data_IF_416511277603
#
_entry.id   IF_416511277603
#
_cell.length_a   1.000
_cell.length_b   1.000
_cell.length_c   1.000
_cell.angle_alpha   90.00
_cell.angle_beta   90.00
_cell.angle_gamma   90.00
#
_symmetry.space_group_name_H-M   'P 1'
#
loop_
_entity.id
_entity.type
_entity.pdbx_description
1 polymer ?
#
# COMPACT_ATOMS: atom_id res chain seq x y z
N UNK A 1 -5.94 6.03 -17.11
CA UNK A 1 -4.72 7.22 -16.77
C UNK A 1 -3.30 6.45 -16.64
N UNK A 2 -2.36 6.32 -17.47
CA UNK A 2 -0.71 5.47 -17.33
C UNK A 2 -0.80 6.49 -16.62
N UNK A 3 0.25 5.90 -15.56
CA UNK A 3 1.29 6.78 -14.69
C UNK A 3 2.14 6.77 -16.20
N UNK A 4 2.76 8.43 -15.75
CA UNK A 4 4.38 8.63 -16.83
C UNK A 4 5.22 7.65 -16.53
N UNK A 5 5.70 6.72 -17.08
CA UNK A 5 7.20 6.19 -17.06
C UNK A 5 8.16 7.12 -16.23
N UNK A 6 7.83 6.73 -14.90
CA UNK A 6 8.65 7.20 -13.94
C UNK A 6 9.85 5.73 -13.93
N UNK A 7 11.27 6.51 -14.87
CA UNK A 7 12.07 5.59 -14.95
C UNK A 7 13.15 6.02 -13.87
N UNK A 8 13.33 5.31 -12.60
CA UNK A 8 14.44 5.71 -11.90
C UNK A 8 15.04 4.57 -11.99
N UNK A 9 16.39 4.64 -12.25
CA UNK A 9 17.72 3.84 -12.69
C UNK A 9 17.87 2.54 -11.45
N UNK A 10 17.64 1.64 -11.74
CA UNK A 10 17.64 0.48 -11.12
C UNK A 10 16.45 0.59 -9.75
N UNK A 11 15.44 1.13 -10.07
CA UNK A 11 14.09 0.54 -9.75
C UNK A 11 12.81 -0.18 -10.39
N UNK A 12 12.12 -0.02 -10.06
CA UNK A 12 11.11 -1.09 -10.81
C UNK A 12 9.94 -0.67 -10.03
N UNK A 13 8.56 -0.37 -10.75
CA UNK A 13 6.81 -0.50 -9.82
C UNK A 13 6.19 -1.73 -9.43
N UNK A 14 6.45 -1.25 -8.23
CA UNK A 14 5.95 -2.47 -6.96
C UNK A 14 4.90 -3.21 -6.88
N UNK A 15 3.92 -1.72 -6.65
CA UNK A 15 2.42 -1.47 -6.56
C UNK A 15 2.08 0.55 -6.90
N UNK A 16 0.99 0.15 -7.65
CA UNK A 16 0.44 1.81 -7.34
C UNK A 16 -0.80 1.82 -7.19
N UNK A 17 -1.18 3.11 -7.27
CA UNK A 17 -2.98 3.43 -7.13
C UNK A 17 -3.06 4.85 -7.43
N UNK A 18 -3.89 4.91 -8.76
CA UNK A 18 -3.79 5.76 -9.49
C UNK A 18 -5.28 6.34 -9.68
N UNK A 19 -5.68 7.63 -9.30
CA UNK A 19 -6.84 8.31 -9.68
C UNK A 19 -7.46 7.60 -10.97
N UNK A 20 -8.39 7.42 -11.50
CA UNK A 20 -9.75 7.72 -12.76
C UNK A 20 -10.63 8.64 -12.95
N UNK A 21 -11.31 9.05 -11.58
CA UNK A 21 -12.09 10.41 -11.52
C UNK A 21 -12.04 11.37 -11.14
N UNK A 22 -11.08 11.38 -10.34
CA UNK A 22 -9.97 12.48 -10.02
C UNK A 22 -8.76 13.23 -10.46
N UNK A 23 -8.97 14.35 -10.50
CA UNK A 23 -7.30 15.17 -10.70
C UNK A 23 -6.34 14.32 -9.53
N UNK A 24 -5.08 14.85 -9.81
CA UNK A 24 -4.48 14.15 -9.14
C UNK A 24 -4.40 13.90 -7.63
N UNK A 25 -3.35 12.93 -7.18
CA UNK A 25 -3.20 11.87 -6.17
C UNK A 25 -2.94 10.54 -6.83
N UNK A 26 -2.77 9.54 -5.82
CA UNK A 26 -2.33 8.16 -5.78
C UNK A 26 -0.92 7.99 -5.37
N UNK A 27 -0.47 6.46 -5.00
CA UNK A 27 0.53 5.81 -4.40
C UNK A 27 1.38 5.75 -5.26
N UNK A 28 2.35 5.34 -4.82
CA UNK A 28 3.73 4.42 -5.68
C UNK A 28 4.32 4.10 -4.76
N UNK A 29 4.86 2.43 -5.05
CA UNK A 29 5.96 2.09 -4.28
C UNK A 29 7.30 1.79 -5.72
N UNK A 30 8.23 2.35 -5.38
CA UNK A 30 9.28 1.70 -6.25
C UNK A 30 9.86 0.77 -5.30
N UNK A 31 10.19 -0.22 -5.84
CA UNK A 31 11.59 -1.31 -4.74
C UNK A 31 12.59 -1.52 -6.05
N UNK A 32 14.04 -1.59 -5.72
CA UNK A 32 15.13 -1.45 -6.17
C UNK A 32 15.70 -3.32 -6.78
N UNK A 33 15.31 -3.49 -8.14
CA UNK A 33 15.39 -4.50 -8.97
C UNK A 33 16.00 -5.90 -8.41
N UNK A 34 16.52 -5.42 -7.42
CA UNK A 34 17.19 -6.82 -7.13
C UNK A 34 16.39 -7.12 -5.71
N UNK A 35 15.69 -6.34 -5.29
CA UNK A 35 14.81 -6.75 -4.50
C UNK A 35 13.77 -7.93 -4.40
N UNK A 36 13.49 -8.77 -4.12
CA UNK A 36 12.16 -9.64 -4.48
C UNK A 36 11.09 -9.21 -2.87
N UNK A 37 9.70 -9.09 -3.97
CA UNK A 37 8.55 -8.68 -3.72
C UNK A 37 7.32 -8.96 -3.96
N UNK A 38 6.11 -9.20 -3.01
CA UNK A 38 4.81 -9.92 -3.17
C UNK A 38 3.73 -8.21 -3.46
N UNK A 39 2.79 -8.74 -4.47
CA UNK A 39 1.57 -7.21 -4.01
C UNK A 39 0.80 -7.89 -3.21
N UNK A 40 0.43 -7.11 -2.65
CA UNK A 40 -0.52 -7.52 -1.84
C UNK A 40 -2.29 -7.02 -2.03
N UNK A 41 -2.73 -8.23 -3.03
CA UNK A 41 -3.86 -7.78 -3.38
C UNK A 41 -5.03 -7.78 -2.70
N UNK A 42 -5.19 -8.53 -1.78
CA UNK A 42 -6.50 -8.21 -0.91
C UNK A 42 -6.61 -7.49 -0.58
N UNK A 43 -5.87 -6.04 -0.45
CA UNK A 43 -6.03 -4.64 -0.33
C UNK A 43 -6.86 -3.74 -0.79
N UNK A 44 -7.23 -4.03 -1.89
CA UNK A 44 -8.08 -3.37 -3.12
C UNK A 44 -9.28 -2.94 -2.81
N UNK A 45 -9.72 -3.74 -1.93
CA UNK A 45 -11.37 -3.26 -1.20
C UNK A 45 -11.01 -2.32 -0.03
N UNK A 46 -9.94 -1.65 0.04
CA UNK A 46 -9.51 -0.45 0.72
C UNK A 46 -9.58 0.96 0.13
N UNK A 47 -8.79 0.43 -1.49
CA UNK A 47 -8.43 1.28 -2.52
C UNK A 47 -9.48 2.70 -2.71
N UNK A 48 -9.85 3.65 -2.52
CA UNK A 48 -10.43 4.45 -2.71
C UNK A 48 -10.06 5.76 -3.16
N UNK A 49 -10.83 6.21 -4.02
CA UNK A 49 -9.86 7.59 -4.63
C UNK A 49 -10.63 8.87 -3.69
N UNK A 50 -9.61 9.77 -3.77
CA UNK A 50 -9.86 10.76 -2.32
C UNK A 50 -9.73 10.34 -0.90
N UNK A 51 -10.13 9.46 -0.24
CA UNK A 51 -10.17 8.61 0.67
C UNK A 51 -8.82 7.68 1.51
N UNK A 52 -8.47 7.05 0.51
CA UNK A 52 -7.91 5.49 0.86
C UNK A 52 -6.67 5.37 -0.31
N UNK A 53 -5.75 6.27 -0.98
CA UNK A 53 -5.43 6.10 -2.00
C UNK A 53 -3.84 5.13 -1.36
N UNK A 54 -3.92 4.16 -1.98
CA UNK A 54 -2.97 2.53 -1.15
C UNK A 54 -2.04 2.11 -2.03
N UNK A 55 -0.99 1.90 -1.68
CA UNK A 55 0.10 0.93 -2.80
C UNK A 55 0.58 -0.13 -1.25
N UNK A 56 0.28 -1.43 -1.33
CA UNK A 56 1.43 -2.34 -0.65
C UNK A 56 1.71 -3.72 -1.59
N UNK A 57 3.01 -3.29 -0.67
CA UNK A 57 3.96 -4.71 -1.01
C UNK A 57 4.30 -5.71 0.43
N UNK A 58 4.55 -6.70 -0.18
CA UNK A 58 5.45 -7.86 1.17
C UNK A 58 6.61 -7.54 0.69
N UNK A 59 8.14 -7.89 1.51
CA UNK A 59 9.21 -8.19 1.38
C UNK A 59 9.43 -9.45 2.61
N UNK A 60 8.97 -10.49 1.68
CA UNK A 60 9.18 -12.01 2.32
C UNK A 60 10.56 -12.37 3.14
N UNK A 61 10.95 -11.63 2.26
CA UNK A 61 12.80 -12.35 3.34
C UNK A 61 12.73 -11.89 4.81
N UNK A 62 12.36 -10.14 4.73
CA UNK A 62 12.87 -9.01 5.55
C UNK A 62 11.58 -9.07 6.51
N UNK A 63 10.16 -10.09 6.08
CA UNK A 63 9.59 -10.47 6.85
C UNK A 63 8.48 -9.31 7.30
N UNK A 64 8.56 -8.35 6.00
CA UNK A 64 7.91 -6.84 5.92
C UNK A 64 6.88 -6.25 5.18
N UNK A 65 5.79 -5.68 5.84
CA UNK A 65 4.91 -5.09 5.18
C UNK A 65 5.23 -3.61 4.48
N UNK A 66 5.07 -2.94 3.21
CA UNK A 66 5.15 -1.88 3.34
C UNK A 66 3.61 -0.80 2.61
N UNK A 67 3.28 -0.08 3.37
CA UNK A 67 2.12 0.35 2.83
C UNK A 67 2.79 2.16 2.51
N UNK A 68 2.11 2.51 1.42
CA UNK A 68 2.20 4.12 0.97
C UNK A 68 0.44 4.32 0.65
N UNK A 69 0.40 5.36 1.75
CA UNK A 69 -0.79 5.50 2.29
C UNK A 69 -0.85 7.21 1.53
N UNK A 70 -2.03 7.43 0.83
CA UNK A 70 -2.28 8.87 0.49
C UNK A 70 -4.07 9.22 0.57
N UNK A 71 -4.04 10.17 1.84
CA UNK A 71 -5.33 11.13 2.12
C UNK A 71 -5.46 12.30 1.26
N UNK A 72 -6.43 12.39 0.69
CA UNK A 72 -6.32 13.76 0.42
C UNK A 72 -7.34 15.02 1.43
N UNK A 73 -6.69 16.24 1.34
CA UNK A 73 -7.23 17.22 2.36
C UNK A 73 -8.72 17.34 2.32
N UNK A 74 -9.33 16.42 1.24
CA UNK A 74 -10.95 16.69 0.94
C UNK A 74 -11.86 15.50 1.33
N UNK A 75 -10.75 14.55 2.27
CA UNK A 75 -11.46 13.51 2.46
C UNK A 75 -11.82 13.55 3.87
N UNK A 76 -13.41 13.11 4.31
CA UNK A 76 -13.15 12.88 5.88
C UNK A 76 -12.21 11.28 6.42
N UNK A 77 -11.59 12.42 7.72
CA UNK A 77 -10.98 11.93 8.46
C UNK A 77 -11.14 10.61 8.98
N UNK A 78 -12.48 10.43 9.58
CA UNK A 78 -13.43 9.14 10.37
C UNK A 78 -12.99 8.16 8.96
N UNK A 79 -13.35 8.22 8.00
CA UNK A 79 -13.85 7.34 6.97
C UNK A 79 -12.29 6.38 6.35
N UNK A 80 -11.43 7.61 6.62
CA UNK A 80 -9.74 6.92 6.46
C UNK A 80 -9.55 6.40 7.05
N UNK A 81 -9.77 6.67 8.29
CA UNK A 81 -9.27 6.24 9.50
C UNK A 81 -9.95 4.91 9.87
N UNK A 82 -11.14 4.46 9.79
CA UNK A 82 -11.93 3.17 9.66
C UNK A 82 -11.45 2.51 8.16
N UNK A 83 -11.11 2.47 7.35
CA UNK A 83 -10.24 2.02 6.42
C UNK A 83 -8.57 1.79 7.13
N UNK A 84 -7.86 2.46 7.54
CA UNK A 84 -6.47 1.94 8.18
C UNK A 84 -7.12 0.87 9.45
N UNK A 85 -7.84 1.17 9.87
CA UNK A 85 -8.28 -0.38 10.81
C UNK A 85 -8.57 -1.22 10.29
N UNK A 86 -9.37 -1.08 9.50
CA UNK A 86 -9.73 -2.31 8.78
C UNK A 86 -8.29 -2.87 7.77
N UNK A 87 -7.50 -2.06 7.20
CA UNK A 87 -6.53 -2.62 7.15
C UNK A 87 -5.45 -3.56 8.19
N UNK A 88 -5.29 -3.03 9.42
CA UNK A 88 -4.55 -3.70 10.07
C UNK A 88 -4.91 -4.68 10.68
N UNK A 89 -6.53 -4.69 11.18
CA UNK A 89 -7.23 -6.08 11.57
C UNK A 89 -7.08 -6.67 10.51
N UNK A 90 -6.94 -6.88 9.21
CA UNK A 90 -7.09 -7.72 8.18
C UNK A 90 -5.27 -8.70 8.30
N UNK A 91 -4.62 -7.36 8.53
CA UNK A 91 -3.34 -8.11 8.96
C UNK A 91 -3.12 -8.66 10.30
N UNK A 92 -3.27 -8.37 11.33
CA UNK A 92 -3.58 -9.05 12.65
C UNK A 92 -3.96 -10.29 12.28
N UNK A 93 -5.31 -10.35 11.80
CA UNK A 93 -6.24 -11.48 11.60
C UNK A 93 -4.98 -12.71 10.82
N UNK A 94 -4.84 -12.16 9.65
CA UNK A 94 -3.76 -13.00 9.06
C UNK A 94 -3.07 -13.94 9.76
N UNK A 95 -2.01 -12.87 10.50
CA UNK A 95 -0.91 -13.28 11.78
C UNK A 95 -0.91 -14.28 12.69
N UNK A 96 -3.01 -14.12 13.13
CA UNK A 96 -3.47 -14.89 14.07
C UNK A 96 -3.59 -16.54 13.01
N UNK A 97 -3.83 -16.54 11.80
CA UNK A 97 -4.28 -18.06 11.43
C UNK A 97 -2.61 -18.47 10.91
N UNK A 98 -1.64 -17.65 10.74
CA UNK A 98 -0.09 -18.42 10.26
C UNK A 98 0.33 -18.35 11.86
N UNK A 99 0.39 -19.96 12.59
CA UNK A 99 1.30 -19.96 13.26
C UNK A 99 2.58 -19.99 13.11
N UNK A 100 3.45 -18.95 13.69
CA UNK A 100 4.70 -18.60 13.68
C UNK A 100 4.61 -17.28 12.35
N UNK A 101 4.78 -16.13 13.25
CA UNK A 101 5.86 -15.11 12.64
C UNK A 101 5.54 -13.59 13.53
N UNK A 102 6.02 -13.62 14.50
CA UNK A 102 6.23 -12.31 15.41
C UNK A 102 7.25 -11.78 14.16
N UNK A 103 6.83 -10.39 13.60
CA UNK A 103 7.97 -10.02 12.90
C UNK A 103 7.98 -8.75 12.08
N UNK A 104 6.08 -8.62 11.56
CA UNK A 104 6.08 -7.81 10.40
C UNK A 104 6.51 -6.33 10.92
N UNK A 105 6.98 -5.96 10.59
CA UNK A 105 7.30 -4.29 10.62
C UNK A 105 6.52 -3.03 9.44
N UNK A 106 5.39 -2.59 9.81
CA UNK A 106 4.77 -1.58 8.89
C UNK A 106 4.98 -0.23 8.82
N UNK A 107 5.73 0.41 7.65
CA UNK A 107 6.18 1.22 7.03
C UNK A 107 4.91 1.91 6.41
N UNK A 108 4.35 2.81 7.31
CA UNK A 108 3.41 3.77 6.52
C UNK A 108 4.26 5.16 6.40
N UNK A 109 4.15 5.61 4.64
CA UNK A 109 4.75 7.01 4.25
C UNK A 109 3.05 7.42 3.88
N UNK A 110 3.14 8.92 4.19
CA UNK A 110 1.90 9.73 4.46
C UNK A 110 2.20 10.96 3.28
#
# INVERSE_FOLDING_TARGET
MIFPNIMVNNYTIADHFCRTKHKNGGSLILVKDSLHYKEIEYLGKYKEEITSEISAVEIPQEKLLVFSVYRSKKAHLEQFLDKIDGILENILLLDKYTEWINGYYVVIST
#
